data_IF_130232773979
#
_entry.id   IF_130232773979
#
_cell.length_a   1.000
_cell.length_b   1.000
_cell.length_c   1.000
_cell.angle_alpha   90.00
_cell.angle_beta   90.00
_cell.angle_gamma   90.00
#
_symmetry.space_group_name_H-M   'P 1'
#
loop_
_entity.id
_entity.type
_entity.pdbx_description
1 polymer ?
#
# COMPACT_ATOMS: atom_id res chain seq x y z
N UNK A 1 62.59 8.16 29.89
CA UNK A 1 61.64 9.47 30.20
C UNK A 1 60.39 9.53 29.44
N UNK A 2 59.20 8.62 29.32
CA UNK A 2 58.23 8.86 28.42
C UNK A 2 57.30 9.75 28.85
N UNK A 3 57.16 10.71 27.96
CA UNK A 3 56.11 11.79 27.81
C UNK A 3 54.65 11.17 26.94
N UNK A 4 53.87 11.22 28.10
CA UNK A 4 52.40 10.29 27.49
C UNK A 4 51.41 12.01 27.25
N UNK A 5 50.91 12.11 25.93
CA UNK A 5 50.15 13.14 25.16
C UNK A 5 49.19 13.03 25.64
N UNK A 6 48.91 13.31 26.74
CA UNK A 6 47.40 13.00 26.87
C UNK A 6 46.36 14.34 26.05
N UNK A 7 45.76 13.70 24.87
CA UNK A 7 44.86 14.10 23.68
C UNK A 7 43.49 14.23 24.17
N UNK A 8 43.22 14.95 25.28
CA UNK A 8 41.80 15.30 25.66
C UNK A 8 41.16 16.28 24.76
N UNK A 9 40.91 15.72 23.82
CA UNK A 9 40.06 16.75 22.98
C UNK A 9 38.49 16.66 23.38
N UNK A 10 38.85 17.38 24.23
CA UNK A 10 37.14 17.52 24.68
C UNK A 10 36.13 18.97 23.94
N UNK A 11 35.71 18.30 23.28
CA UNK A 11 34.70 19.23 22.43
C UNK A 11 33.99 20.21 22.69
N UNK A 12 34.17 21.52 22.64
CA UNK A 12 33.94 22.21 23.32
C UNK A 12 32.03 22.39 23.28
N UNK A 13 31.77 23.25 24.39
CA UNK A 13 30.57 23.20 24.64
C UNK A 13 29.46 23.43 23.22
N UNK A 14 29.90 24.46 22.93
CA UNK A 14 29.47 25.13 22.01
C UNK A 14 29.20 24.64 20.85
N UNK A 15 30.36 23.65 20.35
CA UNK A 15 29.79 22.25 19.12
C UNK A 15 28.92 21.14 19.31
N UNK A 16 28.98 21.20 20.76
CA UNK A 16 28.06 20.24 21.33
C UNK A 16 26.82 20.60 21.11
N UNK A 17 26.45 21.80 21.70
CA UNK A 17 24.71 21.88 21.25
C UNK A 17 24.75 22.40 20.43
N UNK A 18 25.48 22.78 19.11
CA UNK A 18 25.17 23.24 17.47
C UNK A 18 24.98 21.67 17.51
N UNK A 19 25.62 20.82 17.32
CA UNK A 19 25.28 19.23 17.42
C UNK A 19 24.21 18.51 17.11
N UNK A 20 24.01 18.87 18.57
CA UNK A 20 22.43 18.75 19.49
C UNK A 20 21.12 19.00 18.40
N UNK A 21 21.75 20.59 18.29
CA UNK A 21 20.61 21.23 17.35
C UNK A 21 20.74 20.74 15.90
N UNK A 22 21.27 20.29 15.41
CA UNK A 22 21.18 19.53 14.16
C UNK A 22 21.08 18.34 13.74
N UNK A 23 20.81 18.00 14.79
CA UNK A 23 20.51 16.11 15.10
C UNK A 23 18.64 16.29 15.26
N UNK A 24 18.29 17.50 15.79
CA UNK A 24 16.83 17.66 16.23
C UNK A 24 16.08 18.33 15.27
N UNK A 25 16.90 19.13 14.12
CA UNK A 25 16.21 19.50 13.11
C UNK A 25 16.03 18.36 11.77
N UNK A 26 17.21 17.44 11.80
CA UNK A 26 16.44 16.48 11.12
C UNK A 26 16.04 15.89 11.55
N UNK A 27 15.73 15.20 12.91
CA UNK A 27 14.89 14.34 12.83
C UNK A 27 13.43 15.21 12.35
N UNK A 28 13.20 16.42 12.89
CA UNK A 28 12.22 16.90 12.53
C UNK A 28 11.94 17.14 10.98
N UNK A 29 12.87 17.86 9.88
CA UNK A 29 12.44 17.30 8.60
C UNK A 29 12.31 15.67 8.42
N UNK A 30 12.90 14.71 8.55
CA UNK A 30 12.23 13.30 8.56
C UNK A 30 11.28 12.87 8.82
N UNK A 31 10.68 13.54 9.85
CA UNK A 31 8.81 13.03 10.05
C UNK A 31 8.13 13.80 9.53
N UNK A 32 8.78 15.00 8.87
CA UNK A 32 7.60 16.06 8.07
C UNK A 32 8.05 15.38 6.45
N UNK A 33 9.02 14.25 5.89
CA UNK A 33 9.27 14.36 4.79
C UNK A 33 7.96 13.55 4.17
N UNK A 34 7.55 13.73 3.38
CA UNK A 34 6.16 13.02 2.26
C UNK A 34 6.57 11.15 2.61
N UNK A 35 5.90 10.74 2.42
CA UNK A 35 5.37 9.24 2.58
C UNK A 35 4.30 9.08 1.00
N UNK A 36 4.78 8.34 0.33
CA UNK A 36 2.82 7.38 -0.43
C UNK A 36 2.19 6.52 0.73
N UNK A 37 0.99 6.51 0.60
CA UNK A 37 -0.15 6.05 1.32
C UNK A 37 -1.21 5.20 0.41
N UNK A 38 -1.37 4.05 0.42
CA UNK A 38 -2.68 3.75 -0.01
C UNK A 38 -3.57 4.22 0.60
N UNK A 39 -5.04 4.60 0.32
CA UNK A 39 -5.80 5.38 0.87
C UNK A 39 -6.89 4.81 0.75
N UNK A 40 -7.76 3.75 1.03
CA UNK A 40 -9.12 3.38 0.90
C UNK A 40 -10.54 4.07 1.73
N UNK A 41 -10.84 5.04 1.14
CA UNK A 41 -12.16 5.74 1.74
C UNK A 41 -13.85 5.54 1.26
N UNK A 42 -14.62 5.62 1.93
CA UNK A 42 -15.71 5.48 1.81
C UNK A 42 -16.50 6.54 2.45
N UNK A 43 -17.44 7.16 1.89
CA UNK A 43 -18.50 8.06 2.19
C UNK A 43 -19.40 7.10 3.56
N UNK A 44 -18.90 8.68 4.83
CA UNK A 44 -19.74 8.48 6.32
C UNK A 44 -18.28 7.16 6.92
N UNK A 45 -17.14 6.95 6.54
CA UNK A 45 -16.19 6.27 7.37
C UNK A 45 -14.70 6.89 7.07
N UNK A 46 -14.13 6.99 8.10
CA UNK A 46 -12.94 7.46 8.13
C UNK A 46 -12.04 6.39 7.54
N UNK A 47 -10.88 7.63 6.66
CA UNK A 47 -10.15 6.76 5.98
C UNK A 47 -9.03 5.82 6.19
N UNK A 48 -9.31 4.52 5.70
CA UNK A 48 -8.26 3.46 6.36
C UNK A 48 -6.35 3.77 5.23
N UNK A 49 -5.74 3.56 6.07
CA UNK A 49 -4.32 4.49 5.25
C UNK A 49 -3.43 2.88 5.20
N UNK A 50 -3.52 2.26 4.30
CA UNK A 50 -1.71 0.91 4.42
C UNK A 50 -0.49 1.65 3.79
N UNK A 51 0.45 1.04 3.98
CA UNK A 51 1.71 1.26 2.71
C UNK A 51 1.50 1.19 1.65
N UNK A 52 2.20 2.07 0.87
CA UNK A 52 2.35 2.40 -0.64
C UNK A 52 3.41 1.70 -1.46
N UNK A 53 2.74 -0.14 -1.07
CA UNK A 53 3.52 -0.69 -1.40
C UNK A 53 2.47 -2.00 -2.49
N UNK A 54 3.32 -2.81 -2.81
CA UNK A 54 2.59 -4.18 -3.91
C UNK A 54 1.43 -4.58 -2.49
N UNK A 55 0.19 -4.97 -3.60
CA UNK A 55 -1.24 -5.46 -2.93
C UNK A 55 -1.92 -6.39 -3.88
N UNK A 56 -2.24 -7.28 -3.07
CA UNK A 56 -3.58 -7.85 -3.98
C UNK A 56 -5.05 -7.22 -3.53
N UNK A 57 -5.84 -7.17 -4.26
CA UNK A 57 -7.32 -7.44 -4.49
C UNK A 57 -8.12 -8.67 -4.97
N UNK A 58 -8.81 -9.08 -3.88
CA UNK A 58 -9.35 -10.22 -3.91
C UNK A 58 -10.52 -9.95 -3.74
N UNK A 59 -11.74 -10.65 -4.79
CA UNK A 59 -13.27 -10.49 -4.67
C UNK A 59 -13.95 -11.80 -5.14
N UNK A 60 -14.98 -12.18 -4.18
CA UNK A 60 -16.04 -13.72 -4.96
C UNK A 60 -16.06 -12.45 -6.46
N UNK A 61 -16.19 -13.57 -7.80
CA UNK A 61 -16.98 -13.00 -8.36
C UNK A 61 -18.64 -13.28 -8.49
N UNK A 62 -19.30 -12.38 -8.80
CA UNK A 62 -20.90 -12.45 -8.64
C UNK A 62 -21.70 -13.06 -9.41
N UNK A 63 -20.79 -13.61 -10.85
CA UNK A 63 -22.28 -14.31 -11.61
C UNK A 63 -21.13 -15.83 -11.21
N UNK A 64 -19.84 -16.19 -11.47
CA UNK A 64 -19.16 -17.22 -11.24
C UNK A 64 -19.36 -17.97 -9.93
N UNK A 65 -18.81 -17.01 -9.11
CA UNK A 65 -18.61 -17.42 -7.56
C UNK A 65 -17.69 -17.96 -7.25
N UNK A 66 -16.50 -17.66 -8.19
CA UNK A 66 -15.74 -17.79 -7.96
C UNK A 66 -14.61 -16.81 -7.51
N UNK A 67 -13.08 -17.00 -6.65
CA UNK A 67 -12.39 -16.37 -6.84
C UNK A 67 -11.59 -15.36 -7.44
N UNK A 68 -11.85 -14.23 -7.85
CA UNK A 68 -10.55 -13.55 -8.32
C UNK A 68 -9.65 -12.61 -7.66
N UNK A 69 -8.36 -12.68 -8.24
CA UNK A 69 -7.74 -11.27 -7.74
C UNK A 69 -6.91 -10.46 -8.80
N UNK A 70 -5.81 -9.91 -8.18
CA UNK A 70 -5.57 -8.85 -9.22
C UNK A 70 -4.52 -8.13 -7.99
N UNK A 71 -3.22 -8.05 -8.55
CA UNK A 71 -1.78 -7.48 -8.52
C UNK A 71 -1.63 -6.39 -8.67
N UNK A 72 -1.51 -5.31 -7.95
CA UNK A 72 -1.00 -3.94 -7.81
C UNK A 72 -0.23 -3.17 -6.87
N UNK A 73 1.06 -2.72 -8.21
CA UNK A 73 2.16 -2.36 -7.64
C UNK A 73 1.64 -0.78 -7.94
N UNK A 74 2.25 0.13 -6.28
CA UNK A 74 2.39 1.25 -6.20
C UNK A 74 3.57 2.31 -7.24
N UNK A 75 3.17 2.94 -8.28
CA UNK A 75 3.85 3.48 -9.36
C UNK A 75 3.99 5.05 -10.08
N UNK A 76 4.33 5.89 -9.42
CA UNK A 76 4.64 7.49 -9.68
C UNK A 76 3.32 7.93 -9.12
N UNK A 77 2.67 7.33 -7.88
CA UNK A 77 1.24 8.06 -7.21
C UNK A 77 -0.16 7.11 -7.84
N UNK A 78 0.91 6.35 -8.40
CA UNK A 78 -0.41 5.32 -9.67
C UNK A 78 -0.72 4.02 -9.20
N UNK A 79 -2.04 3.18 -9.27
CA UNK A 79 -1.87 2.11 -9.49
C UNK A 79 -1.69 1.18 -10.68
N UNK A 80 -1.00 0.22 -10.65
CA UNK A 80 0.00 -0.39 -11.59
C UNK A 80 -0.84 -1.83 -11.59
N UNK A 81 -1.56 -2.05 -12.10
CA UNK A 81 -2.09 -3.27 -12.55
C UNK A 81 -1.36 -4.25 -13.44
N UNK A 82 -0.77 -5.19 -12.41
CA UNK A 82 0.75 -6.34 -13.52
C UNK A 82 0.33 -7.52 -13.19
N UNK A 83 -0.50 -8.25 -12.95
CA UNK A 83 -1.34 -9.57 -13.34
C UNK A 83 -2.72 -9.15 -12.90
N UNK A 84 -3.84 -10.13 -13.46
CA UNK A 84 -4.72 -10.70 -12.93
C UNK A 84 -5.53 -12.36 -13.13
N UNK A 85 -5.92 -12.99 -11.93
CA UNK A 85 -5.98 -14.15 -11.82
C UNK A 85 -7.41 -14.35 -12.01
N UNK A 86 -7.92 -15.45 -12.39
CA UNK A 86 -9.51 -15.64 -12.23
C UNK A 86 -9.32 -17.50 -12.67
N UNK A 87 -10.14 -17.97 -12.40
CA UNK A 87 -10.74 -19.40 -12.78
C UNK A 87 -11.31 -19.79 -14.29
N UNK A 88 -12.29 -18.91 -14.04
CA UNK A 88 -13.47 -19.06 -15.23
C UNK A 88 -13.42 -17.98 -16.29
N UNK A 89 -13.62 -18.12 -17.44
CA UNK A 89 -13.87 -16.76 -18.40
C UNK A 89 -15.17 -16.68 -18.76
N UNK A 90 -15.30 -15.79 -17.86
CA UNK A 90 -16.87 -15.25 -18.10
C UNK A 90 -16.26 -13.40 -17.84
N UNK A 91 -17.73 -12.77 -17.35
CA UNK A 91 -17.43 -11.04 -17.49
C UNK A 91 -16.64 -10.64 -17.18
N UNK A 92 -15.76 -9.50 -17.00
CA UNK A 92 -14.59 -8.53 -16.82
C UNK A 92 -13.81 -9.52 -17.31
N UNK A 93 -13.17 -10.78 -17.78
CA UNK A 93 -12.22 -10.89 -18.20
C UNK A 93 -11.51 -9.94 -18.69
N UNK A 94 -9.99 -9.50 -19.05
CA UNK A 94 -9.28 -8.63 -19.86
C UNK A 94 -9.26 -9.20 -21.12
N UNK A 95 -9.43 -8.50 -22.01
CA UNK A 95 -9.78 -8.86 -23.87
C UNK A 95 -8.15 -9.54 -24.05
N UNK A 96 -7.01 -8.86 -23.74
CA UNK A 96 -5.42 -9.40 -24.07
C UNK A 96 -5.20 -9.40 -22.91
N UNK A 97 -3.77 -10.42 -22.82
CA UNK A 97 -2.51 -10.78 -21.87
C UNK A 97 -1.43 -9.56 -22.63
N UNK A 98 -0.27 -9.33 -22.15
CA UNK A 98 1.03 -8.80 -22.79
C UNK A 98 1.89 -10.26 -23.00
N UNK A 99 1.39 -10.94 -22.26
CA UNK A 99 2.31 -12.35 -22.56
C UNK A 99 0.80 -13.43 -22.54
N UNK A 100 1.48 -14.69 -22.99
CA UNK A 100 0.81 -15.81 -22.59
C UNK A 100 0.12 -15.63 -21.93
N UNK A 101 -1.43 -16.55 -21.76
CA UNK A 101 -2.08 -16.92 -20.24
C UNK A 101 -1.29 -18.08 -19.83
N UNK A 102 -0.99 -18.32 -18.74
CA UNK A 102 -0.54 -19.45 -17.97
C UNK A 102 -1.85 -19.78 -16.84
N UNK A 103 -1.55 -21.22 -16.69
CA UNK A 103 -2.37 -22.24 -15.77
C UNK A 103 -1.65 -22.15 -14.32
N UNK A 104 -1.71 -21.34 -13.32
CA UNK A 104 -1.41 -21.83 -11.79
C UNK A 104 -1.56 -23.12 -11.33
N UNK A 105 -0.85 -23.56 -10.28
CA UNK A 105 -0.81 -25.19 -10.42
C UNK A 105 -2.14 -25.21 -9.26
N UNK A 106 -2.55 -24.37 -8.40
CA UNK A 106 -3.90 -23.98 -7.56
C UNK A 106 -4.90 -24.06 -8.98
N UNK A 107 -4.70 -23.66 -9.96
CA UNK A 107 -6.09 -23.39 -11.22
C UNK A 107 -6.44 -22.06 -11.89
N UNK A 108 -5.63 -20.99 -11.25
CA UNK A 108 -5.70 -19.91 -11.89
C UNK A 108 -5.16 -19.92 -13.41
N UNK A 109 -6.09 -19.21 -14.24
CA UNK A 109 -5.56 -18.14 -15.21
C UNK A 109 -5.28 -17.15 -15.20
N UNK A 110 -4.09 -16.98 -15.10
CA UNK A 110 -3.43 -15.67 -14.70
C UNK A 110 -2.70 -14.88 -16.78
N UNK A 111 -3.18 -13.75 -16.29
CA UNK A 111 -2.87 -12.42 -17.39
C UNK A 111 -1.66 -11.68 -16.80
N UNK A 112 -1.03 -10.88 -17.70
CA UNK A 112 0.24 -10.43 -17.51
C UNK A 112 -0.59 -9.06 -17.73
N UNK A 113 -0.82 -8.19 -17.30
CA UNK A 113 -1.64 -6.67 -17.53
C UNK A 113 -0.72 -5.03 -17.78
N UNK A 114 -1.10 -4.55 -17.68
CA UNK A 114 0.36 -3.26 -17.97
C UNK A 114 -0.72 -2.17 -17.76
N UNK A 115 -2.17 -1.94 -17.60
CA UNK A 115 -2.60 -1.15 -16.63
C UNK A 115 -2.61 0.16 -15.69
N UNK A 116 -2.33 1.45 -15.96
CA UNK A 116 -2.28 2.12 -14.84
C UNK A 116 -3.63 3.25 -14.58
N UNK A 117 -3.78 3.09 -13.13
CA UNK A 117 -5.00 3.52 -12.93
C UNK A 117 -4.79 4.87 -11.69
N UNK A 118 -5.21 5.93 -11.68
CA UNK A 118 -5.00 6.80 -10.71
C UNK A 118 -5.90 6.44 -9.34
N UNK A 119 -6.92 5.58 -9.58
CA UNK A 119 -8.12 5.90 -8.27
C UNK A 119 -8.95 4.36 -8.88
N UNK A 120 -9.20 3.36 -8.09
CA UNK A 120 -9.77 1.90 -7.79
C UNK A 120 -11.37 2.39 -7.33
N UNK A 121 -12.25 1.83 -7.62
CA UNK A 121 -13.82 1.66 -7.31
C UNK A 121 -13.94 0.99 -7.61
N UNK A 122 -14.62 0.34 -5.96
CA UNK A 122 -15.51 -1.14 -6.27
C UNK A 122 -16.62 -0.74 -5.03
N UNK A 123 -17.47 -1.26 -5.50
CA UNK A 123 -19.05 -2.13 -4.38
C UNK A 123 -18.31 -3.27 -3.53
N UNK A 124 -18.34 -3.07 -2.26
CA UNK A 124 -18.08 -3.56 -1.26
C UNK A 124 -19.33 -4.29 -0.75
N UNK A 125 -19.06 -5.55 -0.54
CA UNK A 125 -20.52 -6.67 0.05
C UNK A 125 -20.06 -7.89 0.82
N UNK A 126 -21.10 -8.14 1.50
CA UNK A 126 -20.63 -9.61 2.24
C UNK A 126 -20.94 -10.70 1.39
N UNK A 127 -21.44 -10.40 0.15
CA UNK A 127 -21.17 -11.56 -1.35
C UNK A 127 -19.93 -11.73 -1.48
N UNK A 128 -19.68 -10.61 -2.47
CA UNK A 128 -18.75 -9.89 -2.44
C UNK A 128 -16.93 -10.49 -2.44
N UNK A 129 -16.86 -10.16 -0.83
CA UNK A 129 -15.89 -10.43 0.07
C UNK A 129 -14.58 -9.70 -0.34
N UNK A 130 -15.32 -8.33 -0.56
CA UNK A 130 -13.57 -7.63 -1.19
C UNK A 130 -12.86 -7.63 0.12
N UNK A 131 -11.34 -8.24 -0.53
CA UNK A 131 -10.09 -8.07 0.60
C UNK A 131 -9.37 -7.18 0.02
N UNK A 132 -8.17 -6.66 0.52
CA UNK A 132 -6.97 -5.98 0.12
C UNK A 132 -6.08 -6.77 1.52
N UNK A 133 -4.82 -8.13 0.69
CA UNK A 133 -3.82 -8.66 0.78
C UNK A 133 -2.51 -8.06 0.82
N UNK A 134 -1.75 -7.01 1.88
CA UNK A 134 -0.56 -6.70 1.96
C UNK A 134 0.78 -7.21 2.87
N UNK A 135 1.36 -7.85 3.08
CA UNK A 135 2.34 -8.61 3.30
C UNK A 135 2.14 -9.47 4.12
N UNK A 136 1.34 -10.41 3.67
CA UNK A 136 0.85 -11.44 4.26
C UNK A 136 -0.47 -10.63 5.39
N UNK A 137 -0.90 -10.11 5.61
CA UNK A 137 -2.16 -9.62 6.72
C UNK A 137 -3.40 -9.46 5.09
N UNK A 138 -4.63 -9.33 6.20
CA UNK A 138 -5.82 -9.63 5.18
C UNK A 138 -6.59 -8.44 6.07
N UNK A 139 -7.02 -7.18 5.09
CA UNK A 139 -7.52 -6.34 5.21
C UNK A 139 -9.07 -6.61 4.65
N UNK A 140 -10.05 -6.66 5.27
CA UNK A 140 -11.43 -7.37 4.88
C UNK A 140 -12.69 -6.23 4.92
N UNK A 141 -12.32 -5.53 3.51
CA UNK A 141 -13.48 -4.12 3.07
C UNK A 141 -14.35 -4.52 3.38
N UNK A 142 -15.07 -5.48 3.16
CA UNK A 142 -16.39 -6.33 3.69
C UNK A 142 -16.92 -6.31 5.24
N UNK A 143 -15.79 -6.37 6.05
CA UNK A 143 -15.75 -6.20 7.56
C UNK A 143 -15.74 -4.98 8.24
N UNK A 144 -15.06 -4.15 7.32
CA UNK A 144 -14.46 -2.61 7.59
C UNK A 144 -15.54 -1.44 7.52
N UNK A 145 -16.88 -1.87 6.32
CA UNK A 145 -17.70 -0.79 5.78
C UNK A 145 -18.85 -1.50 5.47
N UNK A 146 -19.82 -0.64 5.61
CA UNK A 146 -21.33 -1.66 5.11
C UNK A 146 -21.46 -2.02 3.90
N UNK A 147 -22.53 -2.88 3.40
CA UNK A 147 -22.86 -3.57 2.42
C UNK A 147 -23.12 -2.73 1.72
N UNK A 148 -22.63 -3.11 0.39
CA UNK A 148 -23.09 -2.23 -0.69
C UNK A 148 -22.66 -0.58 -1.01
N UNK A 149 -21.20 0.04 0.15
CA UNK A 149 -21.16 1.13 0.21
C UNK A 149 -19.61 0.51 -1.20
N UNK A 150 -19.81 1.82 -2.05
CA UNK A 150 -18.14 2.63 -3.11
C UNK A 150 -17.02 2.48 -2.03
N UNK A 151 -16.70 2.18 -2.25
CA UNK A 151 -14.96 2.21 -1.93
C UNK A 151 -14.13 2.73 -2.89
N UNK A 152 -13.65 3.86 -2.98
CA UNK A 152 -12.24 4.73 -3.66
C UNK A 152 -10.89 3.93 -2.90
N UNK A 153 -9.80 3.22 -3.70
CA UNK A 153 -8.45 3.14 -3.51
C UNK A 153 -7.44 3.98 -4.25
N UNK A 154 -7.13 4.79 -3.25
CA UNK A 154 -6.00 5.66 -4.31
C UNK A 154 -4.60 6.29 -3.50
N UNK A 155 -3.56 6.57 -3.73
CA UNK A 155 -2.29 7.04 -3.78
C UNK A 155 -2.39 8.36 -3.21
N UNK A 156 -2.10 8.35 -1.91
CA UNK A 156 -1.19 10.00 -1.17
C UNK A 156 -0.17 9.86 -0.61
N UNK A 157 0.35 11.36 -0.82
CA UNK A 157 1.23 11.45 -0.22
C UNK A 157 0.86 12.46 0.66
N UNK A 158 1.74 11.43 2.25
CA UNK A 158 1.31 12.10 3.69
C UNK A 158 2.69 12.02 4.63
N UNK A 159 3.16 13.36 5.44
CA UNK A 159 3.87 13.05 6.05
C UNK A 159 4.34 11.90 6.75
N UNK A 160 5.42 11.15 7.16
CA UNK A 160 5.52 10.65 8.04
C UNK A 160 4.94 10.20 9.65
N UNK A 161 4.97 11.61 10.06
CA UNK A 161 4.32 11.77 11.58
C UNK A 161 2.81 11.38 11.51
N UNK A 162 2.07 12.02 10.46
CA UNK A 162 0.38 11.03 10.48
C UNK A 162 0.54 10.49 10.03
N UNK A 163 1.06 9.13 9.42
CA UNK A 163 1.32 7.73 8.98
C UNK A 163 1.50 6.85 10.59
N UNK A 164 2.23 7.73 11.39
CA UNK A 164 2.40 7.17 12.40
C UNK A 164 1.45 7.06 13.82
N UNK A 165 0.51 8.29 13.52
CA UNK A 165 -0.08 8.64 14.67
C UNK A 165 -1.34 8.04 13.97
N UNK A 166 -1.72 8.17 12.88
CA UNK A 166 -2.87 7.31 11.98
C UNK A 166 -3.08 5.88 12.35
N UNK A 167 -3.70 5.50 13.09
CA UNK A 167 -4.21 4.16 13.67
C UNK A 167 -3.90 3.54 12.30
N UNK A 168 -2.67 2.32 12.25
CA UNK A 168 -2.61 1.17 11.60
C UNK A 168 -3.52 0.08 11.88
N UNK A 169 -4.80 0.13 11.61
CA UNK A 169 -5.73 -1.13 12.32
C UNK A 169 -5.28 -2.52 11.77
#
# INVERSE_FOLDING_TARGET
>A
MYIQAHNDSTMSSKIRWILSGSIVIVLLLFLIWPKSSLVIEAEGYEPVYLEAETFELHWIHSIEHEEWYEVYEVRDNNLLLTETYFKTFGAGVPSYSEEPPEITDDGYVKFTVNDTYPNLYMNVSENVKTKIIQNDQEHLLYEMFDSNISVKVSIENRPLFLQLTGGLI
#
